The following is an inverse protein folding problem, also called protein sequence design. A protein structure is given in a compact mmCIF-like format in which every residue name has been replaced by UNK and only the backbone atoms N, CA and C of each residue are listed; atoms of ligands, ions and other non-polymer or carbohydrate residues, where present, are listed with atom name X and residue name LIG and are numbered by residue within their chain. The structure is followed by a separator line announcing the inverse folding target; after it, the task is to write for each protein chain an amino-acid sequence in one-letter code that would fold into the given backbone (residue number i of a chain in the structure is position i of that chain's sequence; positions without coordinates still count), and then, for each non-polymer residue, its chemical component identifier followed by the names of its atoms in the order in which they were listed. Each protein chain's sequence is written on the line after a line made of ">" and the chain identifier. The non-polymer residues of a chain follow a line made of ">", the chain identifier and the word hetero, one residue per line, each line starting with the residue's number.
data_IF_230157546141
#
_entry.id   IF_230157546141
#
_cell.length_a   1.000
_cell.length_b   1.000
_cell.length_c   1.000
_cell.angle_alpha   90.00
_cell.angle_beta   90.00
_cell.angle_gamma   90.00
#
_symmetry.space_group_name_H-M   'P 1'
#
loop_
_entity.id
_entity.type
_entity.pdbx_description
1 polymer ?
#
# COMPACT_ATOMS: atom_id res chain seq x y z
N UNK A 1 -14.45 9.85 11.87
CA UNK A 1 -15.10 8.70 12.57
C UNK A 1 -16.71 8.48 12.73
N UNK A 2 -17.06 7.50 12.43
CA UNK A 2 -18.15 6.76 12.67
C UNK A 2 -18.40 6.11 13.87
N UNK A 3 -19.16 5.91 15.23
CA UNK A 3 -19.28 5.16 15.85
C UNK A 3 -19.66 3.50 15.40
N UNK A 4 -18.57 2.52 15.89
CA UNK A 4 -18.76 1.10 15.57
C UNK A 4 -18.40 0.24 16.88
N UNK A 5 -18.92 0.85 17.78
CA UNK A 5 -18.69 -0.06 19.44
C UNK A 5 -19.32 -1.40 18.83
N UNK A 6 -21.08 -1.20 18.72
CA UNK A 6 -21.97 -2.16 18.57
C UNK A 6 -21.93 -3.12 17.61
N UNK A 7 -20.61 -2.72 16.31
CA UNK A 7 -20.28 -4.13 15.45
C UNK A 7 -19.96 -4.89 15.75
N UNK A 8 -19.74 -6.38 16.00
CA UNK A 8 -19.04 -7.34 15.78
C UNK A 8 -17.93 -7.82 15.03
N UNK A 9 -16.96 -8.34 15.84
CA UNK A 9 -15.52 -8.88 15.85
C UNK A 9 -15.66 -9.54 14.54
N UNK A 10 -14.96 -9.32 13.42
CA UNK A 10 -15.06 -10.32 12.13
C UNK A 10 -13.52 -10.93 11.55
N UNK A 11 -13.73 -10.95 10.68
CA UNK A 11 -12.45 -11.57 9.48
C UNK A 11 -12.61 -10.68 8.92
N UNK A 12 -11.85 -10.08 8.59
CA UNK A 12 -11.96 -8.46 7.22
C UNK A 12 -10.99 -8.62 6.11
N UNK A 13 -11.22 -8.61 4.60
CA UNK A 13 -10.34 -8.40 3.90
C UNK A 13 -10.84 -7.37 2.87
N UNK A 14 -9.41 -6.46 2.27
CA UNK A 14 -9.99 -5.56 0.91
C UNK A 14 -8.32 -5.80 0.23
N UNK A 15 -9.56 -6.52 -1.28
CA UNK A 15 -7.52 -6.07 -2.30
C UNK A 15 -8.21 -4.46 -3.13
N UNK A 16 -7.27 -4.01 -3.42
CA UNK A 16 -7.03 -3.06 -4.19
C UNK A 16 -5.92 -3.27 -5.83
N UNK A 17 -5.84 -2.60 -6.38
CA UNK A 17 -5.30 -2.46 -7.74
C UNK A 17 -4.59 -0.74 -7.72
N UNK A 18 -3.60 -0.75 -8.67
CA UNK A 18 -3.35 0.27 -9.25
C UNK A 18 -2.19 0.35 -10.53
N UNK A 19 -1.95 1.38 -11.55
CA UNK A 19 -1.84 1.15 -12.55
C UNK A 19 -0.68 2.65 -12.64
N UNK A 20 0.86 2.17 -12.85
CA UNK A 20 1.51 3.44 -13.41
C UNK A 20 1.87 3.43 -14.95
N UNK A 21 1.37 4.38 -15.61
CA UNK A 21 1.91 5.23 -16.69
C UNK A 21 3.01 5.81 -16.53
N UNK A 22 4.56 4.71 -17.37
CA UNK A 22 5.88 5.40 -17.79
C UNK A 22 6.48 5.54 -19.29
N UNK A 23 7.17 6.23 -19.40
CA UNK A 23 7.56 5.73 -20.67
C UNK A 23 8.28 4.21 -20.81
N UNK A 24 8.60 3.95 -21.89
CA UNK A 24 9.00 2.92 -22.39
C UNK A 24 10.40 2.74 -22.13
N UNK A 25 11.17 3.82 -22.29
CA UNK A 25 12.85 3.39 -21.54
C UNK A 25 12.99 3.20 -20.49
N UNK A 26 12.04 4.43 -19.54
CA UNK A 26 12.04 3.79 -17.89
C UNK A 26 11.81 2.50 -17.33
N UNK A 27 10.45 1.95 -18.44
CA UNK A 27 10.04 0.86 -17.98
C UNK A 27 11.17 -0.57 -18.25
N UNK A 28 11.95 -0.13 -19.05
CA UNK A 28 13.24 -1.35 -19.48
C UNK A 28 14.20 -0.97 -19.04
N UNK A 29 14.18 -0.01 -18.25
CA UNK A 29 15.15 0.07 -16.95
C UNK A 29 15.02 -0.57 -16.04
N UNK A 30 13.50 -0.37 -15.45
CA UNK A 30 13.28 -0.84 -14.32
C UNK A 30 13.43 -2.39 -14.26
N UNK A 31 12.72 -3.04 -15.41
CA UNK A 31 12.98 -4.59 -15.42
C UNK A 31 14.49 -4.81 -15.91
N UNK A 32 15.17 -4.05 -16.24
CA UNK A 32 16.57 -4.85 -16.24
C UNK A 32 17.14 -4.42 -15.17
N UNK A 33 16.69 -3.72 -14.15
CA UNK A 33 17.55 -3.69 -12.90
C UNK A 33 18.41 -2.36 -12.98
N UNK A 34 18.29 -1.70 -14.04
CA UNK A 34 19.33 -0.04 -13.60
C UNK A 34 19.31 1.11 -13.60
N UNK A 35 17.93 0.56 -12.83
CA UNK A 35 17.34 2.16 -11.86
C UNK A 35 18.81 2.92 -11.50
N UNK A 36 18.83 4.02 -11.74
CA UNK A 36 20.51 4.74 -10.88
C UNK A 36 20.18 4.72 -9.11
N UNK A 37 18.57 4.60 -8.58
CA UNK A 37 18.29 5.12 -7.21
C UNK A 37 18.45 3.46 -6.75
N UNK A 38 18.63 2.11 -7.26
CA UNK A 38 18.45 1.19 -7.12
C UNK A 38 16.96 0.32 -7.36
N UNK A 39 16.95 -0.70 -6.65
CA UNK A 39 15.30 -1.64 -6.68
C UNK A 39 14.03 -0.71 -6.23
N UNK A 40 13.34 -0.10 -7.60
CA UNK A 40 12.21 0.40 -7.01
C UNK A 40 11.01 -0.21 -6.94
N UNK A 41 10.85 -1.63 -7.33
CA UNK A 41 9.81 -2.57 -6.86
C UNK A 41 10.42 -3.11 -5.20
N UNK A 42 11.16 -3.40 -4.89
CA UNK A 42 11.36 -3.82 -3.40
C UNK A 42 11.23 -2.14 -3.06
N UNK A 43 11.26 -1.35 -3.40
CA UNK A 43 10.80 -0.09 -2.59
C UNK A 43 9.79 -0.16 -2.22
N UNK A 44 9.03 -0.08 -3.56
CA UNK A 44 7.30 0.23 -3.35
C UNK A 44 6.72 -0.89 -2.31
N UNK A 45 7.02 -1.96 -2.16
CA UNK A 45 6.49 -2.79 -1.35
C UNK A 45 6.99 -2.64 -0.14
N UNK A 46 7.88 -2.47 0.47
CA UNK A 46 8.24 -1.83 1.66
C UNK A 46 7.12 -0.35 2.22
N UNK A 47 7.42 0.56 1.17
CA UNK A 47 6.42 1.88 0.74
C UNK A 47 5.04 1.52 1.37
N UNK A 48 4.65 0.48 0.24
CA UNK A 48 3.24 0.53 0.00
C UNK A 48 2.95 -0.18 1.99
N UNK A 49 3.73 -1.36 2.33
CA UNK A 49 3.39 -2.15 3.45
C UNK A 49 3.39 -0.62 4.69
N UNK A 50 4.37 0.05 4.89
CA UNK A 50 4.50 1.79 5.72
C UNK A 50 3.28 2.21 5.48
N UNK A 51 2.89 2.63 4.45
CA UNK A 51 1.38 2.94 3.78
C UNK A 51 0.41 2.72 4.42
N UNK A 52 0.06 1.08 4.19
CA UNK A 52 -1.25 0.55 4.84
C UNK A 52 -1.21 0.87 6.52
N UNK A 53 -0.22 0.47 7.27
CA UNK A 53 0.13 1.04 8.57
C UNK A 53 -0.57 2.30 9.03
N UNK A 54 -0.55 3.21 8.14
CA UNK A 54 -0.59 4.72 8.46
C UNK A 54 -2.03 4.85 7.98
N UNK A 55 -2.74 4.51 7.11
CA UNK A 55 -3.88 5.11 6.60
C UNK A 55 -4.64 5.92 7.49
N UNK A 56 -4.73 5.72 8.60
CA UNK A 56 -5.53 6.24 9.82
C UNK A 56 -4.98 7.70 10.11
N UNK A 57 -3.49 8.63 9.56
CA UNK A 57 -2.68 9.37 9.82
C UNK A 57 -2.94 10.20 8.60
N UNK A 58 -3.27 9.52 7.35
CA UNK A 58 -3.77 9.90 6.54
C UNK A 58 -5.16 10.32 6.06
N UNK A 59 -5.87 9.84 6.37
CA UNK A 59 -7.18 9.65 6.00
C UNK A 59 -8.06 10.07 7.13
N UNK A 60 -8.48 11.42 7.59
CA UNK A 60 -9.21 11.71 8.27
C UNK A 60 -10.24 11.41 9.23
N UNK A 61 -11.06 10.38 8.77
CA UNK A 61 -12.30 9.73 9.29
C UNK A 61 -11.83 8.34 9.41
N UNK A 62 -10.62 7.56 8.77
CA UNK A 62 -10.74 6.45 8.85
C UNK A 62 -10.21 5.95 10.42
N UNK A 63 -10.53 4.71 10.88
CA UNK A 63 -10.37 4.26 11.97
C UNK A 63 -9.21 3.69 12.21
N UNK A 64 -8.37 3.58 13.37
CA UNK A 64 -7.25 3.08 14.01
C UNK A 64 -7.64 1.79 13.83
N UNK A 65 -6.75 0.53 13.07
CA UNK A 65 -7.30 -0.31 13.14
C UNK A 65 -5.90 -1.41 13.47
N UNK A 66 -5.51 -2.57 14.08
CA UNK A 66 -4.81 -3.47 14.29
C UNK A 66 -4.66 -4.97 13.06
N UNK A 67 -3.72 -3.91 12.20
CA UNK A 67 -4.04 -4.82 10.66
C UNK A 67 -3.28 -6.22 11.17
N UNK A 68 -3.68 -7.33 10.83
CA UNK A 68 -2.68 -8.63 10.85
C UNK A 68 -1.99 -9.17 9.97
N UNK A 69 -2.47 -9.07 8.53
CA UNK A 69 -1.50 -8.87 7.51
C UNK A 69 -1.74 -8.09 6.56
N UNK A 70 -0.84 -7.53 5.40
CA UNK A 70 -0.40 -7.01 4.38
C UNK A 70 0.38 -7.62 3.49
N UNK A 71 -0.11 -7.75 1.93
CA UNK A 71 0.36 -7.68 0.84
C UNK A 71 0.48 -7.26 -0.10
N UNK A 72 1.55 -6.74 -1.13
CA UNK A 72 2.03 -5.92 -1.77
C UNK A 72 2.57 -6.71 -3.31
#
# INVERSE_FOLDING_TARGET
>A
MVDVSDKPVTVREAVASAVIRMKPDVLASLVGGELPKGDALATARLAATLAAKRTDEWIPLAHTIPLTHVAV
#
